data_IF_819705826355
#
_entry.id   IF_819705826355
#
_cell.length_a   1.000
_cell.length_b   1.000
_cell.length_c   1.000
_cell.angle_alpha   90.00
_cell.angle_beta   90.00
_cell.angle_gamma   90.00
#
_symmetry.space_group_name_H-M   'P 1'
#
loop_
_entity.id
_entity.type
_entity.pdbx_description
1 polymer ?
#
# COMPACT_ATOMS: atom_id res chain seq x y z
N UNK A 1 6.43 19.74 8.41
CA UNK A 1 4.97 20.24 8.50
C UNK A 1 4.61 20.16 9.83
N UNK A 2 4.27 21.62 10.40
CA UNK A 2 4.12 21.77 11.57
C UNK A 2 2.51 22.41 11.15
N UNK A 3 1.60 22.73 10.31
CA UNK A 3 0.57 23.59 9.91
C UNK A 3 -0.97 22.51 10.72
N UNK A 4 -1.94 22.69 11.14
CA UNK A 4 -2.91 22.12 11.51
C UNK A 4 -3.82 21.27 9.71
N UNK A 5 -3.75 22.41 9.15
CA UNK A 5 -4.03 22.05 8.04
C UNK A 5 -3.31 20.63 7.01
N UNK A 6 -1.98 20.73 7.17
CA UNK A 6 -0.82 19.71 6.62
C UNK A 6 -1.31 18.29 7.13
N UNK A 7 -1.44 18.62 8.67
CA UNK A 7 -1.79 17.41 9.25
C UNK A 7 -3.03 16.88 8.64
N UNK A 8 -3.90 17.50 8.75
CA UNK A 8 -5.61 16.90 8.33
C UNK A 8 -5.50 16.13 7.07
N UNK A 9 -4.58 16.94 5.45
CA UNK A 9 -4.45 16.27 4.62
C UNK A 9 -3.58 15.00 4.41
N UNK A 10 -2.43 14.68 5.47
CA UNK A 10 -1.91 13.97 5.50
C UNK A 10 -2.16 12.80 6.31
N UNK A 11 -3.68 12.61 7.16
CA UNK A 11 -4.34 12.04 7.28
C UNK A 11 -5.62 11.57 6.57
N UNK A 12 -5.73 12.15 5.35
CA UNK A 12 -7.01 12.29 4.79
C UNK A 12 -6.12 11.16 3.24
N UNK A 13 -5.05 11.68 3.13
CA UNK A 13 -3.99 10.53 2.24
C UNK A 13 -3.43 9.03 2.75
N UNK A 14 -3.28 9.25 3.89
CA UNK A 14 -3.22 7.88 4.28
C UNK A 14 -4.40 6.98 4.65
N UNK A 15 -5.32 7.42 4.61
CA UNK A 15 -6.84 6.83 4.77
C UNK A 15 -7.01 6.29 3.17
N UNK A 16 -6.86 7.09 2.42
CA UNK A 16 -7.23 6.74 1.03
C UNK A 16 -6.12 6.00 0.51
N UNK A 17 -4.99 6.26 0.82
CA UNK A 17 -4.04 4.92 0.22
C UNK A 17 -4.45 3.70 1.44
N UNK A 18 -4.68 3.58 2.61
CA UNK A 18 -5.44 2.58 2.77
C UNK A 18 -6.40 1.93 2.67
N UNK A 19 -7.44 2.09 2.33
CA UNK A 19 -8.72 1.83 1.68
C UNK A 19 -8.47 0.51 0.59
N UNK A 20 -7.14 0.99 -0.30
CA UNK A 20 -7.24 -0.60 -1.45
C UNK A 20 -6.30 -1.22 -1.07
N UNK A 21 -5.26 -1.68 0.15
CA UNK A 21 -4.74 -2.10 0.96
C UNK A 21 -5.47 -2.96 1.87
N UNK A 22 -6.70 -2.25 2.25
CA UNK A 22 -7.52 -3.01 3.88
C UNK A 22 -8.49 -3.98 2.70
N UNK A 23 -9.15 -3.72 1.34
CA UNK A 23 -9.93 -4.24 0.72
C UNK A 23 -9.48 -5.46 0.08
N UNK A 24 -7.95 -4.83 -0.18
CA UNK A 24 -7.71 -6.21 -1.09
C UNK A 24 -6.94 -7.25 0.31
N UNK A 25 -6.56 -7.11 1.42
CA UNK A 25 -6.35 -8.20 2.27
C UNK A 25 -7.64 -8.70 2.93
N UNK A 26 -8.60 -8.02 3.11
CA UNK A 26 -9.96 -8.52 3.38
C UNK A 26 -10.33 -9.16 2.31
N UNK A 27 -11.09 -9.26 1.21
CA UNK A 27 -10.99 -10.23 0.69
C UNK A 27 -10.10 -11.33 0.06
N UNK A 28 -8.86 -11.06 0.56
CA UNK A 28 -7.91 -12.32 0.02
C UNK A 28 -7.88 -12.84 1.47
N UNK A 29 -8.00 -12.24 2.52
CA UNK A 29 -8.55 -13.33 4.23
C UNK A 29 -9.38 -14.23 3.77
N UNK A 30 -10.78 -13.60 3.16
CA UNK A 30 -12.00 -14.24 3.10
C UNK A 30 -11.88 -15.40 1.88
N UNK A 31 -11.49 -14.96 0.92
CA UNK A 31 -11.09 -15.80 -0.69
C UNK A 31 -9.85 -16.34 -0.69
N UNK A 32 -9.07 -16.85 1.03
CA UNK A 32 -7.61 -17.05 0.69
C UNK A 32 -7.37 -18.23 -0.52
N UNK A 33 -8.47 -19.70 -0.11
CA UNK A 33 -8.18 -20.23 -1.03
C UNK A 33 -8.29 -20.22 -2.47
N UNK A 34 -9.01 -19.12 -2.98
CA UNK A 34 -8.94 -19.25 -4.52
C UNK A 34 -7.83 -18.13 -4.57
N UNK A 35 -7.41 -17.01 -4.14
CA UNK A 35 -5.98 -16.31 -3.59
C UNK A 35 -4.90 -16.81 -4.32
N UNK A 36 -4.87 -18.13 -3.57
CA UNK A 36 -3.84 -19.23 -3.56
C UNK A 36 -3.75 -19.59 -5.23
N UNK A 37 -5.02 -20.40 -5.48
CA UNK A 37 -5.59 -21.00 -6.92
C UNK A 37 -4.90 -19.78 -8.35
N UNK A 38 -5.33 -18.90 -8.20
CA UNK A 38 -5.15 -17.46 -8.85
C UNK A 38 -3.29 -17.71 -8.96
N UNK A 39 -3.05 -17.52 -7.52
CA UNK A 39 -1.42 -17.17 -7.67
C UNK A 39 -0.41 -18.54 -8.68
N UNK A 40 -1.00 -20.17 -7.98
CA UNK A 40 -0.69 -20.97 -8.86
C UNK A 40 -0.89 -21.25 -10.60
N UNK A 41 -1.87 -20.55 -10.72
CA UNK A 41 -2.52 -20.52 -11.95
C UNK A 41 -1.59 -19.38 -13.35
N UNK A 42 -1.25 -18.29 -12.18
CA UNK A 42 0.53 -17.36 -12.57
C UNK A 42 1.85 -18.24 -12.83
N UNK A 43 1.70 -19.32 -12.44
CA UNK A 43 3.03 -19.73 -12.21
C UNK A 43 4.24 -19.44 -11.36
N UNK A 44 3.82 -18.78 -10.15
CA UNK A 44 4.44 -18.26 -9.25
C UNK A 44 5.20 -19.79 -8.55
N UNK A 45 6.24 -19.64 -7.86
CA UNK A 45 7.49 -20.94 -7.81
C UNK A 45 6.89 -20.79 -5.94
N UNK A 46 6.74 -19.97 -5.52
CA UNK A 46 6.65 -20.14 -3.76
C UNK A 46 4.82 -19.44 -3.10
N UNK A 47 3.97 -19.97 -3.93
CA UNK A 47 2.69 -19.42 -3.61
C UNK A 47 2.38 -19.71 -2.39
N UNK A 48 2.51 -20.87 -1.47
CA UNK A 48 2.72 -21.40 -0.32
C UNK A 48 3.07 -20.25 1.24
N UNK A 49 4.24 -19.70 0.39
CA UNK A 49 5.08 -18.59 1.49
C UNK A 49 4.62 -16.67 0.86
N UNK A 50 4.68 -16.92 -0.65
CA UNK A 50 4.07 -15.38 -0.99
C UNK A 50 2.49 -15.10 -0.73
N UNK A 51 1.52 -15.95 -0.77
CA UNK A 51 0.06 -15.71 -0.50
C UNK A 51 0.18 -15.29 0.90
N UNK A 52 0.64 -15.65 2.19
CA UNK A 52 0.25 -15.12 3.15
C UNK A 52 1.15 -14.62 3.76
N UNK A 53 2.19 -14.01 3.08
CA UNK A 53 3.18 -12.37 2.92
C UNK A 53 2.18 -11.28 2.81
N UNK A 54 1.91 -11.96 1.15
CA UNK A 54 0.95 -10.55 0.32
C UNK A 54 -0.49 -9.94 1.25
N UNK A 55 -0.96 -11.25 1.64
CA UNK A 55 -2.36 -11.03 2.89
C UNK A 55 -1.91 -10.54 3.97
N UNK A 56 -0.60 -10.38 5.01
CA UNK A 56 -0.36 -10.16 5.90
C UNK A 56 -0.12 -8.72 5.42
N UNK A 57 0.86 -8.45 4.71
CA UNK A 57 1.54 -6.75 4.42
C UNK A 57 0.16 -6.21 3.47
N UNK A 58 -0.71 -6.59 3.42
CA UNK A 58 -1.88 -5.85 2.76
C UNK A 58 -2.87 -5.47 4.17
N UNK A 59 -3.05 -6.44 5.09
CA UNK A 59 -4.39 -6.35 5.83
C UNK A 59 -3.04 -5.42 6.71
N UNK A 60 -2.13 -5.89 7.60
CA UNK A 60 -1.32 -5.09 8.62
C UNK A 60 -0.72 -3.79 7.91
N UNK A 61 -0.45 -4.12 6.95
CA UNK A 61 0.13 -2.37 6.11
C UNK A 61 -0.85 -1.47 6.23
N UNK A 62 -2.36 -1.98 5.75
CA UNK A 62 -3.25 -1.34 5.80
C UNK A 62 -3.72 -0.56 7.03
N UNK A 63 -3.72 -1.38 7.62
CA UNK A 63 -4.04 -1.28 9.61
C UNK A 63 -3.12 0.33 10.10
N UNK A 64 -1.51 -0.36 9.79
CA UNK A 64 -0.66 0.04 10.03
C UNK A 64 -0.56 1.50 9.63
N UNK A 65 -1.40 1.91 8.59
CA UNK A 65 -1.22 3.18 7.82
C UNK A 65 -2.06 3.82 8.04
N UNK A 66 -3.40 3.27 8.68
CA UNK A 66 -4.51 3.98 9.10
C UNK A 66 -3.81 4.41 10.76
N UNK A 67 -3.39 3.34 11.60
CA UNK A 67 -2.90 4.01 12.91
C UNK A 67 -1.76 4.75 13.00
N UNK A 68 -0.85 4.67 11.89
CA UNK A 68 0.24 6.07 11.64
C UNK A 68 1.32 5.76 12.45
N UNK A 69 1.69 4.08 12.41
CA UNK A 69 2.75 3.64 13.11
C UNK A 69 3.91 3.32 11.96
N UNK A 70 5.13 3.82 12.46
CA UNK A 70 6.41 3.61 11.68
C UNK A 70 6.16 4.19 10.04
N UNK A 71 5.76 5.76 9.69
CA UNK A 71 4.96 5.84 8.19
C UNK A 71 6.05 5.44 7.72
N UNK A 72 7.24 6.10 8.00
CA UNK A 72 8.77 5.83 6.85
C UNK A 72 8.77 4.78 6.29
N UNK A 73 9.42 3.91 7.30
CA UNK A 73 9.48 2.72 6.70
C UNK A 73 8.83 1.61 6.10
N UNK A 74 7.41 1.76 6.64
CA UNK A 74 6.14 1.23 6.13
C UNK A 74 6.01 1.87 4.86
N UNK A 75 5.94 3.27 4.61
CA UNK A 75 5.51 3.74 3.03
C UNK A 75 6.96 3.02 1.81
N UNK A 76 7.81 3.01 2.12
CA UNK A 76 8.62 2.37 1.23
C UNK A 76 8.64 0.41 1.42
N UNK A 77 7.74 -0.24 2.34
CA UNK A 77 7.69 -1.34 2.25
C UNK A 77 6.20 -1.37 1.03
N UNK A 78 5.52 -0.50 1.27
CA UNK A 78 4.37 -0.60 0.67
C UNK A 78 4.45 -0.02 -0.82
N UNK A 79 5.15 0.82 -0.65
CA UNK A 79 5.76 1.38 -2.41
C UNK A 79 5.88 0.13 -2.87
N UNK A 80 7.47 -0.13 -2.63
CA UNK A 80 8.12 -2.09 -3.03
C UNK A 80 7.31 -2.68 -3.29
N UNK A 81 5.76 -3.31 -2.22
CA UNK A 81 5.07 -4.41 -2.79
C UNK A 81 4.45 -3.84 -3.97
N UNK A 82 3.79 -2.66 -3.45
CA UNK A 82 2.86 -2.16 -4.47
C UNK A 82 3.27 -2.47 -6.19
N UNK A 83 4.36 -1.80 -6.45
CA UNK A 83 5.15 -1.94 -7.69
C UNK A 83 5.35 -3.58 -8.37
N UNK A 84 5.70 -4.39 -7.20
CA UNK A 84 5.97 -5.33 -7.04
C UNK A 84 4.64 -6.62 -7.41
N UNK A 85 3.40 -6.00 -6.92
CA UNK A 85 2.41 -6.56 -7.28
C UNK A 85 1.78 -6.27 -8.32
N UNK A 86 2.05 -5.09 -8.76
CA UNK A 86 1.57 -4.14 -10.41
C UNK A 86 2.22 -4.91 -11.44
N UNK A 87 3.58 -5.19 -11.21
CA UNK A 87 4.14 -6.24 -12.24
C UNK A 87 3.73 -7.58 -12.34
N UNK A 88 3.99 -7.86 -11.33
CA UNK A 88 2.97 -9.73 -11.52
C UNK A 88 1.92 -9.37 -11.89
N UNK A 89 0.66 -8.59 -11.44
CA UNK A 89 -0.45 -8.81 -11.23
C UNK A 89 -0.93 -8.75 -12.40
N UNK A 90 -0.36 -7.19 -13.05
CA UNK A 90 -0.85 -6.54 -14.56
C UNK A 90 0.05 -6.66 -15.49
N UNK A 91 0.49 -7.86 -16.24
CA UNK A 91 1.61 -8.05 -17.16
C UNK A 91 0.60 -7.78 -18.17
N UNK A 92 0.72 -6.23 -18.72
CA UNK A 92 -0.15 -5.49 -19.67
C UNK A 92 1.19 -6.15 -21.37
N UNK A 93 1.95 -6.45 -21.30
CA UNK A 93 3.49 -6.33 -21.74
C UNK A 93 3.19 -8.09 -22.41
N UNK A 94 2.20 -9.12 -22.02
CA UNK A 94 1.99 -10.07 -22.23
C UNK A 94 0.96 -10.75 -23.10
N UNK A 95 0.15 -9.66 -23.33
CA UNK A 95 -1.55 -9.32 -23.21
C UNK A 95 -1.67 -9.20 -24.85
N UNK A 96 -1.96 -10.11 -25.48
CA UNK A 96 -2.17 -9.54 -27.42
C UNK A 96 -3.59 -9.23 -27.31
N UNK A 97 -4.31 -9.21 -26.37
CA UNK A 97 -5.84 -8.64 -26.70
C UNK A 97 -5.39 -7.21 -26.67
N UNK A 98 -6.32 -6.14 -27.26
CA UNK A 98 -6.02 -5.32 -27.34
C UNK A 98 -7.26 -4.18 -26.16
N UNK A 99 -7.99 -4.83 -26.09
CA UNK A 99 -8.78 -4.44 -24.70
C UNK A 99 -8.37 -4.79 -23.70
N UNK A 100 -8.26 -5.73 -23.47
CA UNK A 100 -7.04 -6.59 -22.00
C UNK A 100 -6.43 -5.73 -21.77
N UNK A 101 -5.57 -5.42 -22.81
CA UNK A 101 -4.09 -4.86 -23.04
C UNK A 101 -3.99 -3.70 -21.72
N UNK A 102 -5.74 -2.67 -22.53
CA UNK A 102 -5.27 -1.17 -22.06
C UNK A 102 -6.25 -1.72 -20.68
N UNK A 103 -7.08 -2.35 -20.25
CA UNK A 103 -7.61 -2.42 -18.83
C UNK A 103 -6.44 -3.04 -17.62
N UNK A 104 -5.23 -3.63 -18.55
CA UNK A 104 -4.16 -4.16 -18.00
C UNK A 104 -3.08 -3.23 -17.55
N UNK A 105 -3.19 -2.42 -18.62
CA UNK A 105 -2.48 -0.53 -18.58
C UNK A 105 -2.25 0.53 -17.22
N UNK A 106 -4.09 0.32 -17.15
CA UNK A 106 -4.14 1.44 -16.65
C UNK A 106 -4.64 0.75 -14.99
N UNK A 107 -4.67 -1.08 -14.81
CA UNK A 107 -3.99 -1.08 -13.16
C UNK A 107 -2.80 -0.92 -12.66
N UNK A 108 -2.07 -1.57 -13.61
CA UNK A 108 -0.67 -0.96 -14.16
C UNK A 108 -0.43 0.50 -13.31
N UNK A 109 -0.42 0.81 -13.94
CA UNK A 109 -0.46 2.89 -13.90
C UNK A 109 -1.31 3.30 -12.45
N UNK A 110 -2.14 2.99 -12.16
CA UNK A 110 -2.76 2.99 -11.06
C UNK A 110 -1.82 2.96 -9.44
N UNK A 111 -1.23 1.12 -9.94
CA UNK A 111 -0.42 0.88 -8.47
C UNK A 111 1.12 1.84 -8.87
N UNK A 112 1.05 2.39 -9.62
CA UNK A 112 2.21 3.26 -9.77
C UNK A 112 2.13 4.75 -9.52
N UNK A 113 1.16 4.74 -9.94
CA UNK A 113 0.53 6.32 -8.85
C UNK A 113 0.33 6.06 -7.54
N UNK A 114 -0.35 5.08 -6.80
CA UNK A 114 -0.29 4.60 -5.23
C UNK A 114 1.64 4.64 -4.92
N UNK A 115 2.12 3.96 -5.23
CA UNK A 115 3.83 3.61 -4.97
C UNK A 115 4.34 4.97 -4.58
N UNK A 116 3.86 5.91 -5.92
CA UNK A 116 4.61 7.27 -5.43
C UNK A 116 4.08 8.00 -4.67
N UNK A 117 2.47 8.13 -4.14
CA UNK A 117 2.00 8.48 -2.73
C UNK A 117 2.57 7.64 -1.55
N UNK A 118 2.92 6.62 -1.20
CA UNK A 118 4.11 5.98 -0.56
C UNK A 118 5.29 6.66 -0.63
N UNK A 119 5.79 6.81 -1.77
CA UNK A 119 7.16 7.80 -1.76
C UNK A 119 7.01 9.06 -0.90
N UNK A 120 6.03 9.76 -1.49
CA UNK A 120 5.95 11.00 -1.03
C UNK A 120 5.40 10.52 0.49
N UNK A 121 5.05 9.56 1.15
CA UNK A 121 4.81 9.42 2.63
C UNK A 121 6.13 8.92 3.91
N UNK A 122 6.90 8.39 2.28
CA UNK A 122 8.48 8.43 3.31
C UNK A 122 9.18 9.80 3.68
N UNK A 123 9.10 10.61 2.91
CA UNK A 123 9.63 11.88 2.92
C UNK A 123 8.81 13.07 3.94
N UNK A 124 7.28 13.27 3.73
CA UNK A 124 6.44 13.84 4.27
C UNK A 124 6.48 12.91 5.99
N UNK A 125 6.33 11.82 6.10
CA UNK A 125 5.93 11.26 7.56
C UNK A 125 4.62 10.68 7.48
N UNK A 126 4.05 10.84 9.01
CA UNK A 126 3.10 10.36 9.27
C UNK A 126 1.75 11.33 10.07
N UNK A 127 2.62 13.28 9.77
CA UNK A 127 1.81 13.96 10.23
C UNK A 127 1.42 14.42 11.69
N UNK A 128 1.44 15.10 12.16
CA UNK A 128 0.90 14.84 13.69
C UNK A 128 -0.56 14.43 14.21
N UNK A 129 -1.47 13.85 13.37
CA UNK A 129 -2.80 12.91 13.85
C UNK A 129 -2.09 11.70 13.54
N UNK A 130 -1.22 11.10 14.25
CA UNK A 130 -0.60 9.96 13.99
C UNK A 130 0.06 9.56 15.40
N UNK A 131 0.37 7.93 15.87
CA UNK A 131 0.99 7.26 16.81
C UNK A 131 2.42 7.93 17.00
N UNK A 132 2.93 8.11 15.07
CA UNK A 132 4.13 9.02 15.76
C UNK A 132 4.21 10.15 15.97
N UNK A 133 3.26 10.93 15.45
CA UNK A 133 3.78 12.15 16.00
C UNK A 133 2.96 12.66 16.99
N UNK A 134 2.69 11.73 18.09
CA UNK A 134 2.01 11.44 19.44
C UNK A 134 3.34 10.85 20.71
N UNK A 135 4.23 10.32 19.67
CA UNK A 135 5.36 10.15 20.52
C UNK A 135 7.18 10.65 19.96
N UNK A 136 6.43 11.84 18.91
CA UNK A 136 7.45 13.11 19.09
C UNK A 136 7.83 13.86 20.64
N UNK A 137 8.83 14.03 21.39
CA UNK A 137 7.99 15.26 22.61
C UNK A 137 7.91 16.36 22.02
N UNK A 138 7.26 16.65 22.84
CA UNK A 138 6.89 17.94 22.79
C UNK A 138 8.55 18.89 23.30
N UNK A 139 9.24 19.18 22.36
CA UNK A 139 10.00 19.99 22.64
C UNK A 139 9.62 21.07 22.85
N UNK A 140 9.59 22.35 24.40
CA UNK A 140 8.69 23.14 24.60
C UNK A 140 7.81 23.92 24.07
N UNK A 141 6.95 24.88 24.12
CA UNK A 141 6.81 26.58 24.28
C UNK A 141 8.72 27.13 24.43
N UNK A 142 9.23 27.56 23.91
CA UNK A 142 10.49 28.34 24.49
C UNK A 142 10.97 28.69 23.44
N UNK A 143 10.98 29.65 22.61
CA UNK A 143 11.84 30.57 22.17
C UNK A 143 11.16 31.07 20.93
#
# INVERSE_FOLDING_TARGET
>A
MTRPVDSGVIFIARLALAVLFLWGGVTKLLGYAGFVSYMQSKGVPVVQIAAPIAVAVETLGGLFLVLGFKIRPLGFIMAVYTIATAVLGHDFWNITDPVMQHDMLIHFLKNVGIAGGFLLLCTTGAGRISIDGARTPRSGLGR
#
